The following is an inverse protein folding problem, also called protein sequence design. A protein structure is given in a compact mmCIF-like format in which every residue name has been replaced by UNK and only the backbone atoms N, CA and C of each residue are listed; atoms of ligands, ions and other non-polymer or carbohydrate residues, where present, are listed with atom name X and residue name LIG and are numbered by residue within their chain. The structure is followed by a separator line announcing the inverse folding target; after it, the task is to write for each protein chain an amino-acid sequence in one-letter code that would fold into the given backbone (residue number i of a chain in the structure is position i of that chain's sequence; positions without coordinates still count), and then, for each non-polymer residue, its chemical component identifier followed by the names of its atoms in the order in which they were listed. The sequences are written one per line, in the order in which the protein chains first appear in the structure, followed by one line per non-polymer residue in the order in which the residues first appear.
data_IF_701844197606
#
_entry.id   IF_701844197606
#
_cell.length_a   1.000
_cell.length_b   1.000
_cell.length_c   1.000
_cell.angle_alpha   90.00
_cell.angle_beta   90.00
_cell.angle_gamma   90.00
#
_symmetry.space_group_name_H-M   'P 1'
#
loop_
_entity.id
_entity.type
_entity.pdbx_description
1 polymer ?
#
# COMPACT_ATOMS: atom_id res chain seq x y z
N UNK A 1 10.08 14.41 -3.32
CA UNK A 1 9.08 13.45 -2.24
C UNK A 1 9.32 12.62 -2.71
N UNK A 2 8.81 11.49 -1.56
CA UNK A 2 8.89 9.96 -1.82
C UNK A 2 7.64 9.65 -1.10
N UNK A 3 7.19 8.58 -1.42
CA UNK A 3 5.31 7.78 -1.35
C UNK A 3 6.34 6.40 0.20
N UNK A 4 5.38 6.76 1.05
CA UNK A 4 5.38 5.57 1.83
C UNK A 4 4.44 5.12 1.96
N UNK A 5 3.70 3.73 2.29
CA UNK A 5 2.86 2.92 2.39
C UNK A 5 2.81 2.12 3.77
N UNK A 6 3.45 2.75 4.99
CA UNK A 6 3.49 2.51 6.13
C UNK A 6 1.86 2.35 6.60
N UNK A 7 0.93 3.37 6.02
CA UNK A 7 -0.45 3.58 6.83
C UNK A 7 -1.24 2.40 5.98
N UNK A 8 -1.01 1.60 4.92
CA UNK A 8 -1.25 0.33 4.85
C UNK A 8 -0.82 -0.72 5.53
N UNK A 9 0.19 -0.78 6.24
CA UNK A 9 0.55 -1.98 6.78
C UNK A 9 -0.18 -1.45 8.52
N UNK A 10 -0.54 -0.48 8.97
CA UNK A 10 -0.93 0.06 10.06
C UNK A 10 -2.79 -0.67 9.34
N UNK A 11 -3.35 -0.16 8.59
CA UNK A 11 -4.55 -1.03 8.54
C UNK A 11 -4.43 -2.28 8.49
N UNK A 12 -4.17 -2.99 7.76
CA UNK A 12 -4.16 -4.42 7.84
C UNK A 12 -3.75 -5.01 9.49
N UNK A 13 -2.96 -4.59 9.71
CA UNK A 13 -2.75 -4.87 11.45
C UNK A 13 -4.11 -4.70 12.19
N UNK A 14 -4.66 -3.43 12.04
CA UNK A 14 -6.14 -3.01 12.65
C UNK A 14 -7.16 -4.32 12.50
N UNK A 15 -6.92 -4.76 11.10
CA UNK A 15 -7.71 -5.83 10.41
C UNK A 15 -7.83 -6.72 10.44
N UNK A 16 -6.40 -6.90 11.50
CA UNK A 16 -6.19 -8.75 11.79
C UNK A 16 -5.50 -9.34 10.56
N UNK A 17 -5.43 -8.73 9.35
CA UNK A 17 -5.03 -9.20 7.86
C UNK A 17 -3.32 -9.32 7.77
N UNK A 18 -2.78 -9.87 7.06
CA UNK A 18 -1.42 -10.39 6.89
C UNK A 18 -1.18 -9.74 5.43
N UNK A 19 0.19 -9.51 4.92
CA UNK A 19 0.53 -9.16 3.31
C UNK A 19 -0.04 -9.90 2.54
N UNK A 20 0.37 -11.13 2.96
CA UNK A 20 -0.52 -12.13 2.58
C UNK A 20 -1.89 -12.33 1.82
N UNK A 21 -2.67 -11.86 3.10
CA UNK A 21 -4.04 -11.80 2.59
C UNK A 21 -4.46 -10.45 2.00
N UNK A 22 -3.40 -9.54 1.81
CA UNK A 22 -3.98 -8.22 0.90
C UNK A 22 -3.42 -8.53 -0.42
N UNK A 23 -2.74 -9.49 -0.51
CA UNK A 23 -2.35 -9.59 -2.38
C UNK A 23 -3.28 -10.44 -2.71
N UNK A 24 -4.10 -11.56 -2.23
CA UNK A 24 -4.86 -11.88 -2.95
C UNK A 24 -6.05 -11.09 -2.79
N UNK A 25 -6.55 -10.90 -1.76
CA UNK A 25 -7.72 -9.89 -1.82
C UNK A 25 -8.00 -8.69 -2.75
N UNK A 26 -6.69 -8.29 -3.21
CA UNK A 26 -6.68 -7.15 -4.45
C UNK A 26 -6.14 -8.14 -5.64
N UNK A 27 -5.44 -8.87 -5.73
CA UNK A 27 -5.33 -9.90 -6.53
C UNK A 27 -3.70 -9.38 -7.24
N UNK A 28 -2.91 -8.94 -6.27
CA UNK A 28 -1.69 -8.44 -6.62
C UNK A 28 -0.66 -9.11 -7.00
N UNK A 29 0.68 -8.97 -7.51
CA UNK A 29 1.56 -9.81 -7.86
C UNK A 29 2.68 -9.49 -6.83
N UNK A 30 3.54 -10.83 -6.94
CA UNK A 30 4.73 -10.75 -6.00
C UNK A 30 5.33 -9.55 -5.93
N UNK A 31 5.66 -9.23 -7.64
CA UNK A 31 6.27 -7.71 -7.76
C UNK A 31 5.86 -6.46 -6.91
N UNK A 32 4.33 -6.27 -7.04
CA UNK A 32 3.61 -5.47 -6.80
C UNK A 32 3.63 -5.31 -5.16
N UNK A 33 3.84 -6.50 -4.47
CA UNK A 33 4.04 -6.48 -2.73
C UNK A 33 5.41 -6.15 -2.42
N UNK A 34 6.55 -6.36 -3.26
CA UNK A 34 7.67 -6.20 -3.27
C UNK A 34 8.10 -4.55 -3.31
N UNK A 35 7.66 -3.56 -4.28
CA UNK A 35 7.63 -2.29 -4.50
C UNK A 35 6.57 -1.83 -3.01
N UNK A 36 5.80 -2.50 -2.80
CA UNK A 36 4.96 -1.53 -1.68
C UNK A 36 5.95 -1.78 -0.38
N UNK A 37 6.72 -3.00 -0.13
CA UNK A 37 7.41 -3.17 0.92
C UNK A 37 8.56 -1.87 0.80
N UNK A 38 9.09 -1.60 -0.28
CA UNK A 38 9.83 -0.78 -0.51
C UNK A 38 9.80 0.59 -0.78
N UNK A 39 8.31 0.85 -0.58
CA UNK A 39 7.85 2.72 -0.72
C UNK A 39 8.19 2.77 -1.76
N UNK A 40 8.28 2.07 -2.93
CA UNK A 40 8.44 2.57 -4.45
C UNK A 40 6.68 2.79 -4.86
N UNK A 41 7.12 3.48 -6.02
CA UNK A 41 5.62 3.98 -6.88
C UNK A 41 5.08 2.51 -7.26
N UNK A 42 3.58 2.90 -7.66
CA UNK A 42 3.02 1.74 -8.03
C UNK A 42 1.68 2.78 -8.97
N UNK A 43 1.00 1.98 -9.88
CA UNK A 43 0.03 2.36 -10.35
C UNK A 43 -1.09 2.99 -9.92
N UNK A 44 -2.12 4.14 -10.21
CA UNK A 44 -3.35 4.41 -9.82
C UNK A 44 -4.50 3.31 -9.89
N UNK A 45 -3.90 2.36 -10.89
CA UNK A 45 -5.07 1.08 -10.58
C UNK A 45 -4.59 0.32 -9.93
N UNK A 46 -3.53 0.14 -9.61
CA UNK A 46 -2.93 -0.94 -8.35
C UNK A 46 -3.35 -0.47 -6.97
N UNK A 47 -3.60 0.98 -6.78
CA UNK A 47 -4.03 1.89 -5.53
C UNK A 47 -5.30 1.44 -5.80
N UNK A 48 -6.47 1.49 -7.02
CA UNK A 48 -7.97 1.43 -6.78
C UNK A 48 -8.00 0.05 -6.49
N UNK A 49 -7.07 -1.13 -7.01
CA UNK A 49 -7.59 -2.70 -6.36
C UNK A 49 -7.35 -2.65 -4.76
N UNK A 50 -6.26 -2.22 -4.10
CA UNK A 50 -6.14 -2.23 -2.77
C UNK A 50 -7.20 -1.26 -2.18
N UNK A 51 -7.79 -0.47 -2.94
CA UNK A 51 -8.82 0.54 -2.28
C UNK A 51 -9.94 -0.14 -2.05
N UNK A 52 -10.78 -1.15 -3.31
CA UNK A 52 -11.88 -1.29 -2.98
C UNK A 52 -11.75 -2.80 -2.70
N UNK A 53 -10.36 -3.72 -2.50
CA UNK A 53 -10.22 -4.38 -1.65
C UNK A 53 -10.65 -4.60 -0.21
N UNK A 54 -9.85 -3.59 0.21
CA UNK A 54 -9.56 -2.89 1.88
C UNK A 54 -11.20 -2.05 2.35
N UNK A 55 -11.92 -1.54 1.29
CA UNK A 55 -12.93 -0.45 1.50
C UNK A 55 -12.50 0.37 1.63
N UNK A 56 -11.56 1.13 1.52
CA UNK A 56 -11.20 2.49 2.30
C UNK A 56 -10.64 3.38 1.09
N UNK A 57 -9.70 4.88 1.40
CA UNK A 57 -9.71 5.83 0.37
C UNK A 57 -7.78 5.68 0.59
N UNK A 58 -7.61 6.39 -1.12
CA UNK A 58 -5.52 6.45 -1.42
C UNK A 58 -5.13 6.85 0.11
N UNK A 59 -5.66 8.35 0.50
CA UNK A 59 -5.36 8.69 1.73
C UNK A 59 -4.94 7.69 2.66
N UNK A 60 -5.92 6.50 3.13
CA UNK A 60 -5.93 5.71 4.29
C UNK A 60 -4.51 4.44 3.87
N UNK A 61 -3.80 4.37 3.09
CA UNK A 61 -3.23 3.49 2.78
C UNK A 61 -1.76 4.06 2.06
N UNK A 62 -1.25 5.41 1.73
CA UNK A 62 -0.37 6.05 1.27
C UNK A 62 -0.30 7.58 0.98
N UNK A 63 0.57 7.69 1.94
CA UNK A 63 1.25 9.44 1.47
C UNK A 63 2.31 9.51 1.06
N UNK A 64 2.54 10.89 0.74
CA UNK A 64 3.91 11.12 0.38
C UNK A 64 4.65 12.21 1.85
N UNK A 65 6.16 11.91 1.86
CA UNK A 65 6.92 12.19 2.40
C UNK A 65 7.96 13.45 1.63
N UNK A 66 8.25 14.17 2.56
CA UNK A 66 9.55 14.96 1.67
C UNK A 66 10.80 14.31 2.49
N UNK A 67 11.56 14.15 1.25
CA UNK A 67 12.84 13.54 1.72
C UNK A 67 13.69 14.72 1.96
N UNK A 68 13.70 14.68 3.22
CA UNK A 68 14.97 16.15 3.75
C UNK A 68 16.44 15.22 3.06
N UNK A 69 17.13 15.78 2.08
CA UNK A 69 17.86 15.55 1.95
C UNK A 69 20.01 16.48 3.25
N UNK A 70 20.26 15.84 4.20
CA UNK A 70 21.54 16.73 4.86
C UNK A 70 22.88 15.97 4.45
#
# INVERSE_FOLDING_TARGET
MSVTYNKLWHLLLDRGMKKKDLKEAAGLTGHTMLKLRKDQDITTETIGKICKALGCEMTDIMEFVEKTNN
#
